data_IF_004581793649
#
_entry.id   IF_004581793649
#
_cell.length_a   1.000
_cell.length_b   1.000
_cell.length_c   1.000
_cell.angle_alpha   90.00
_cell.angle_beta   90.00
_cell.angle_gamma   90.00
#
_symmetry.space_group_name_H-M   'P 1'
#
loop_
_entity.id
_entity.type
_entity.pdbx_description
1 polymer ?
#
# COMPACT_ATOMS: atom_id res chain seq x y z
N UNK A 1 6.72 8.28 -32.11
CA UNK A 1 6.27 7.40 -32.95
C UNK A 1 4.92 6.61 -32.05
N UNK A 2 4.12 5.77 -32.36
CA UNK A 2 3.55 4.99 -31.89
C UNK A 2 3.93 4.48 -30.59
N UNK A 3 4.72 3.73 -31.16
CA UNK A 3 5.82 2.71 -30.45
C UNK A 3 5.85 3.51 -28.67
N UNK A 4 6.65 4.49 -28.90
CA UNK A 4 7.50 5.14 -28.15
C UNK A 4 6.19 5.53 -27.14
N UNK A 5 5.19 6.20 -27.16
CA UNK A 5 3.70 6.12 -26.52
C UNK A 5 3.53 5.15 -26.04
N UNK A 6 3.58 3.84 -26.12
CA UNK A 6 2.69 2.64 -26.01
C UNK A 6 3.69 2.24 -24.71
N UNK A 7 5.17 2.63 -25.16
CA UNK A 7 6.67 1.90 -24.26
C UNK A 7 6.12 2.88 -22.82
N UNK A 8 5.86 4.01 -23.03
CA UNK A 8 5.61 5.15 -21.47
C UNK A 8 4.52 4.63 -20.68
N UNK A 9 3.46 4.29 -21.47
CA UNK A 9 2.12 3.37 -20.80
C UNK A 9 2.61 2.22 -20.11
N UNK A 10 3.15 1.16 -20.75
CA UNK A 10 3.68 0.62 -19.89
C UNK A 10 4.41 0.58 -19.34
N UNK A 11 5.43 1.21 -18.89
CA UNK A 11 6.29 2.01 -18.07
C UNK A 11 5.59 2.24 -16.76
N UNK A 12 4.50 3.33 -17.55
CA UNK A 12 3.78 3.94 -15.97
C UNK A 12 3.15 2.99 -15.45
N UNK A 13 2.58 2.13 -16.28
CA UNK A 13 1.54 0.99 -15.53
C UNK A 13 2.74 -0.21 -14.62
N UNK A 14 3.90 -0.50 -14.86
CA UNK A 14 4.70 -0.72 -13.96
C UNK A 14 4.97 -0.12 -13.13
N UNK A 15 5.39 1.18 -13.24
CA UNK A 15 5.39 1.78 -11.67
C UNK A 15 4.40 2.08 -11.08
N UNK A 16 3.19 2.17 -11.68
CA UNK A 16 1.65 1.89 -10.38
C UNK A 16 1.51 0.45 -9.81
N UNK A 17 2.20 -0.55 -10.21
CA UNK A 17 1.90 -1.80 -9.71
C UNK A 17 3.24 -2.06 -8.59
N UNK A 18 4.48 -1.41 -8.81
CA UNK A 18 5.74 -1.33 -8.04
C UNK A 18 5.41 -0.67 -6.96
N UNK A 19 4.86 0.54 -7.16
CA UNK A 19 4.01 1.33 -6.00
C UNK A 19 2.90 0.91 -5.26
N UNK A 20 2.31 0.02 -5.66
CA UNK A 20 0.76 -1.00 -4.98
C UNK A 20 1.51 -1.96 -4.60
N UNK A 21 2.47 -2.66 -4.66
CA UNK A 21 3.29 -3.68 -4.08
C UNK A 21 4.22 -3.34 -3.11
N UNK A 22 5.00 -2.14 -2.89
CA UNK A 22 5.60 -1.43 -1.80
C UNK A 22 4.33 -1.10 -0.36
N UNK A 23 3.25 -0.76 -1.28
CA UNK A 23 1.91 -0.39 0.05
C UNK A 23 1.50 -1.80 0.30
N UNK A 24 1.73 -2.92 -0.19
CA UNK A 24 1.50 -4.47 0.50
C UNK A 24 2.69 -4.15 1.68
N UNK A 25 3.91 -4.55 0.98
CA UNK A 25 4.80 -4.47 2.03
C UNK A 25 4.88 -3.77 3.37
N UNK A 26 4.45 -2.21 2.99
CA UNK A 26 3.94 -1.46 4.29
C UNK A 26 3.13 -2.19 5.35
N UNK A 27 2.02 -2.41 4.64
CA UNK A 27 1.23 -2.89 5.74
C UNK A 27 1.19 -4.43 6.15
N UNK A 28 1.77 -4.70 5.80
CA UNK A 28 1.73 -6.22 6.25
C UNK A 28 2.72 -6.37 7.30
N UNK A 29 4.06 -5.44 7.13
CA UNK A 29 5.15 -5.07 8.25
C UNK A 29 4.81 -4.53 9.52
N UNK A 30 3.46 -3.70 8.70
CA UNK A 30 2.66 -2.92 9.93
C UNK A 30 1.90 -3.68 10.65
N UNK A 31 1.36 -4.62 10.20
CA UNK A 31 0.51 -6.10 10.75
C UNK A 31 1.03 -6.89 11.79
N UNK A 32 2.29 -7.21 11.37
CA UNK A 32 3.48 -7.65 12.33
C UNK A 32 3.50 -7.05 13.31
N UNK A 33 3.81 -5.81 13.36
CA UNK A 33 4.11 -5.09 14.05
C UNK A 33 3.50 -4.73 15.18
N UNK A 34 2.34 -4.24 14.52
CA UNK A 34 0.77 -3.99 15.66
C UNK A 34 0.83 -5.84 16.78
N UNK A 35 1.26 -6.61 15.83
CA UNK A 35 1.10 -7.94 16.77
C UNK A 35 2.20 -8.12 18.13
N UNK A 36 2.93 -7.51 17.56
CA UNK A 36 3.78 -7.38 18.52
C UNK A 36 3.79 -6.32 19.78
N UNK A 37 3.94 -5.10 19.53
CA UNK A 37 3.07 -3.89 20.28
C UNK A 37 1.92 -4.50 21.05
N UNK A 38 0.87 -5.17 20.56
CA UNK A 38 -0.23 -5.93 22.18
C UNK A 38 0.42 -6.87 22.56
N UNK A 39 1.44 -7.49 22.22
CA UNK A 39 1.72 -8.70 22.90
C UNK A 39 2.99 -7.90 23.97
N UNK A 40 3.64 -7.10 24.22
CA UNK A 40 4.54 -5.78 24.36
C UNK A 40 3.65 -5.57 25.49
N UNK A 41 2.01 -4.87 25.05
CA UNK A 41 1.48 -4.26 25.95
C UNK A 41 0.74 -5.46 27.14
N UNK A 42 0.83 -6.66 26.44
CA UNK A 42 0.20 -7.53 28.11
C UNK A 42 0.97 -7.98 28.52
N UNK A 43 2.28 -7.86 28.47
CA UNK A 43 3.19 -8.10 29.74
C UNK A 43 3.48 -6.67 30.63
N UNK A 44 3.13 -5.63 30.01
CA UNK A 44 3.35 -4.33 30.72
C UNK A 44 2.67 -4.41 32.64
N UNK A 45 3.32 -4.54 33.84
CA UNK A 45 2.28 -3.60 34.73
C UNK A 45 1.84 -2.96 34.47
N UNK A 46 1.08 -2.42 36.42
CA UNK A 46 0.33 -1.10 36.64
C UNK A 46 1.21 0.27 37.51
N UNK A 47 2.68 -0.20 37.32
CA UNK A 47 3.56 0.73 38.01
C UNK A 47 3.46 2.09 36.59
N UNK A 48 3.90 3.16 37.26
CA UNK A 48 4.01 4.45 36.53
C UNK A 48 4.71 4.14 35.24
N UNK A 49 5.81 3.40 35.50
CA UNK A 49 7.04 3.16 34.15
C UNK A 49 5.91 2.64 32.85
N UNK A 50 5.45 1.52 33.22
CA UNK A 50 4.63 0.37 32.66
C UNK A 50 3.56 1.45 32.18
N UNK A 51 2.45 1.83 32.95
CA UNK A 51 1.90 2.65 32.48
C UNK A 51 1.98 3.74 31.09
N UNK A 52 3.11 4.14 31.18
CA UNK A 52 3.71 5.57 30.54
C UNK A 52 4.67 4.67 28.94
N UNK A 53 4.27 3.68 29.19
CA UNK A 53 5.15 2.95 28.35
C UNK A 53 3.97 2.39 27.11
N UNK A 54 2.47 2.33 27.84
CA UNK A 54 1.60 1.31 27.47
C UNK A 54 0.95 2.78 26.47
N UNK A 55 1.16 3.78 27.19
CA UNK A 55 0.35 5.11 26.68
C UNK A 55 1.15 5.10 25.17
N UNK A 56 2.74 5.23 25.05
CA UNK A 56 2.94 5.29 24.06
C UNK A 56 3.30 4.31 23.02
N UNK A 57 2.89 2.69 23.37
CA UNK A 57 2.62 1.71 22.53
C UNK A 57 1.13 1.85 21.71
N UNK A 58 -0.42 2.47 22.50
CA UNK A 58 -1.25 2.78 22.25
C UNK A 58 -1.59 4.10 21.07
N UNK A 59 -0.22 5.02 21.42
CA UNK A 59 -0.81 5.93 20.46
C UNK A 59 0.25 5.46 19.21
N UNK A 60 1.17 4.53 19.25
CA UNK A 60 2.07 4.21 18.11
C UNK A 60 0.49 3.14 17.22
N UNK A 61 0.10 2.44 17.36
CA UNK A 61 -0.91 1.74 17.30
C UNK A 61 -2.13 2.58 16.54
N UNK A 62 -2.52 3.80 16.98
CA UNK A 62 -3.68 5.16 16.51
C UNK A 62 -2.57 5.49 15.31
N UNK A 63 -1.37 5.96 15.92
CA UNK A 63 -0.89 6.15 14.59
C UNK A 63 -0.46 5.14 13.23
N UNK A 64 -0.57 3.96 12.92
CA UNK A 64 -0.58 2.97 12.28
C UNK A 64 -1.59 2.90 11.72
N UNK A 65 -2.97 2.97 12.61
CA UNK A 65 -4.56 2.53 12.11
C UNK A 65 -4.69 3.42 11.32
N UNK A 66 -3.95 4.92 11.41
CA UNK A 66 -4.51 6.54 10.85
C UNK A 66 -3.71 6.18 9.48
N UNK A 67 -2.43 5.11 8.85
CA UNK A 67 -1.43 4.63 8.16
C UNK A 67 -2.56 3.50 7.14
N UNK A 68 -2.86 2.96 7.89
CA UNK A 68 -3.50 1.58 7.02
C UNK A 68 -4.69 2.21 6.46
N UNK A 69 -5.52 2.76 7.12
CA UNK A 69 -6.94 3.41 6.50
C UNK A 69 -6.22 4.17 5.06
N UNK A 70 -5.16 5.04 5.10
CA UNK A 70 -4.49 6.24 3.94
C UNK A 70 -3.67 5.13 2.57
N UNK A 71 -3.29 4.04 3.47
CA UNK A 71 -2.56 2.94 2.12
C UNK A 71 -4.11 2.13 1.39
N UNK A 72 -4.98 1.47 2.61
CA UNK A 72 -5.99 1.09 1.54
C UNK A 72 -6.77 2.27 0.77
N UNK A 73 -7.13 3.33 0.80
CA UNK A 73 -7.53 4.12 -0.06
C UNK A 73 -6.63 4.08 -1.39
N UNK A 74 -5.07 4.35 -0.80
CA UNK A 74 -3.84 4.27 -2.45
C UNK A 74 -4.09 3.24 -3.22
N UNK A 75 -4.13 1.99 -2.34
CA UNK A 75 -4.29 1.08 -3.09
C UNK A 75 -5.94 0.75 -3.98
N UNK A 76 -6.51 1.38 -3.34
CA UNK A 76 -7.98 0.82 -4.28
C UNK A 76 -8.33 2.09 -5.38
N UNK A 77 -7.37 3.37 -5.13
CA UNK A 77 -6.95 4.06 -6.32
C UNK A 77 -6.01 3.74 -7.28
N UNK A 78 -4.68 3.07 -6.86
CA UNK A 78 -4.01 2.17 -7.71
C UNK A 78 -4.64 1.37 -8.92
N UNK A 79 -5.64 0.50 -7.96
CA UNK A 79 -6.16 -0.44 -8.84
C UNK A 79 -7.07 -0.52 -9.79
N UNK A 80 -7.87 1.00 -9.44
CA UNK A 80 -8.56 1.44 -10.88
C UNK A 80 -7.93 1.36 -11.92
N UNK A 81 -6.87 2.54 -11.19
CA UNK A 81 -5.73 2.98 -12.21
C UNK A 81 -5.13 2.26 -13.29
N UNK A 82 -4.41 1.01 -12.64
CA UNK A 82 -3.85 -0.19 -12.61
C UNK A 82 -5.45 -0.91 -14.14
N UNK A 83 -5.73 -1.54 -14.15
CA UNK A 83 -7.35 -1.79 -14.77
C UNK A 83 -7.91 -0.68 -15.98
N UNK A 84 -7.57 0.87 -15.32
CA UNK A 84 -8.14 1.39 -16.70
C UNK A 84 -6.79 1.66 -18.14
N UNK A 85 -5.58 1.46 -17.30
CA UNK A 85 -4.27 1.63 -17.73
C UNK A 85 -4.00 -0.07 -19.03
N UNK A 86 -4.34 -0.89 -18.51
CA UNK A 86 -4.30 -1.92 -18.84
C UNK A 86 -5.43 -2.61 -19.48
N UNK A 87 -7.02 -1.49 -20.05
CA UNK A 87 -7.50 -1.69 -21.15
C UNK A 87 -7.50 -1.06 -21.98
N UNK A 88 -6.94 0.60 -21.71
CA UNK A 88 -5.92 1.22 -22.58
C UNK A 88 -5.24 0.72 -23.16
N UNK A 89 -4.06 0.01 -23.35
CA UNK A 89 -3.26 -0.54 -23.42
C UNK A 89 -3.84 -1.33 -24.15
N UNK A 90 -5.19 -2.40 -24.08
CA UNK A 90 -5.12 -3.64 -25.17
C UNK A 90 -5.88 -3.21 -26.03
N UNK A 91 -6.53 -2.20 -26.00
CA UNK A 91 -7.39 -1.57 -27.10
C UNK A 91 -6.67 -0.89 -27.88
N UNK A 92 -5.24 -0.39 -27.34
CA UNK A 92 -4.20 0.11 -28.80
C UNK A 92 -3.58 -0.93 -29.01
N UNK A 93 -3.17 -2.09 -28.79
CA UNK A 93 -2.73 -3.90 -29.37
C UNK A 93 -3.59 -4.08 -30.00
N UNK A 94 -4.51 -4.41 -29.83
CA UNK A 94 -5.90 -4.76 -30.85
C UNK A 94 -6.05 -3.70 -31.94
N UNK A 95 -5.92 -2.73 -31.91
CA UNK A 95 -6.08 -1.76 -33.03
C UNK A 95 -5.21 -1.74 -33.95
N UNK A 96 -3.79 -2.25 -33.34
CA UNK A 96 -2.46 -2.47 -34.34
C UNK A 96 -2.26 -3.96 -34.74
N UNK A 97 -3.20 -4.83 -34.20
CA UNK A 97 -3.23 -6.20 -34.89
C UNK A 97 -4.12 -6.46 -35.85
N UNK A 98 -5.23 -4.97 -35.55
CA UNK A 98 -6.88 -5.12 -37.26
C UNK A 98 -6.09 -4.73 -38.02
N UNK A 99 -4.86 -4.17 -38.06
CA UNK A 99 -4.18 -3.47 -39.87
C UNK A 99 -3.12 -4.28 -40.31
#
# INVERSE_FOLDING_TARGET
>A
SSIKRNADQIQMLNDKKNKKEKLYEERDTMSEEQSRLRENISVLGDDNQSMTLKERYVKKLNDQESRFEKISAEMIKLDKEIDSSNKTIENKLNKLKAK
#
